data_IF_685750952808
#
_entry.id   IF_685750952808
#
_cell.length_a   1.000
_cell.length_b   1.000
_cell.length_c   1.000
_cell.angle_alpha   90.00
_cell.angle_beta   90.00
_cell.angle_gamma   90.00
#
_symmetry.space_group_name_H-M   'P 1'
#
loop_
_entity.id
_entity.type
_entity.pdbx_description
1 polymer ?
#
# COMPACT_ATOMS: atom_id res chain seq x y z
N UNK A 1 1.96 -6.45 24.24
CA UNK A 1 1.34 -7.21 23.81
C UNK A 1 1.82 -7.72 22.75
N UNK A 2 1.93 -7.12 21.78
CA UNK A 2 2.11 -7.80 20.76
C UNK A 2 3.57 -7.83 20.59
N UNK A 3 4.81 -7.29 20.75
CA UNK A 3 5.80 -7.57 21.27
C UNK A 3 6.43 -8.69 22.13
N UNK A 4 5.58 -9.08 23.15
CA UNK A 4 5.43 -9.90 23.93
C UNK A 4 5.27 -11.58 23.05
N UNK A 5 4.62 -11.23 21.90
CA UNK A 5 3.72 -12.50 21.15
C UNK A 5 5.10 -12.33 19.73
N UNK A 6 5.89 -11.46 19.98
CA UNK A 6 7.00 -11.66 19.08
C UNK A 6 6.49 -11.38 17.78
N UNK A 7 5.09 -11.04 17.28
CA UNK A 7 4.49 -10.63 16.37
C UNK A 7 5.19 -9.42 15.26
N UNK A 8 5.35 -9.75 13.65
CA UNK A 8 5.98 -8.79 12.91
C UNK A 8 5.10 -7.92 13.02
N UNK A 9 5.86 -6.52 12.99
CA UNK A 9 5.22 -5.36 12.43
C UNK A 9 4.69 -5.18 14.34
N UNK A 10 4.97 -5.20 15.07
CA UNK A 10 4.40 -5.08 16.03
C UNK A 10 3.48 -3.42 16.53
N UNK A 11 4.50 -2.75 16.05
CA UNK A 11 4.55 -0.97 16.30
C UNK A 11 3.26 -0.52 15.19
N UNK A 12 3.11 -1.00 13.79
CA UNK A 12 1.89 -1.13 13.44
C UNK A 12 0.94 -1.31 13.48
N UNK A 13 0.56 -3.25 13.53
CA UNK A 13 -0.30 -4.08 13.61
C UNK A 13 -1.09 -3.91 15.15
N UNK A 14 -0.18 -3.71 15.99
CA UNK A 14 -0.59 -3.65 17.51
C UNK A 14 -2.09 -2.22 17.82
N UNK A 15 -1.22 -0.86 17.00
CA UNK A 15 -1.96 -0.25 17.17
C UNK A 15 -3.75 -0.12 16.20
N UNK A 16 -2.98 -0.45 15.20
CA UNK A 16 -4.20 -0.70 14.31
C UNK A 16 -5.51 -1.73 14.85
N UNK A 17 -4.93 -2.54 15.05
CA UNK A 17 -6.05 -3.58 16.24
C UNK A 17 -6.88 -3.06 16.99
N UNK A 18 -5.97 -2.40 18.10
CA UNK A 18 -6.23 -1.30 19.06
C UNK A 18 -7.30 -0.54 19.35
N UNK A 19 -6.91 0.45 17.83
CA UNK A 19 -8.07 1.27 17.41
C UNK A 19 -9.26 1.07 16.95
N UNK A 20 -9.23 -0.12 15.90
CA UNK A 20 -10.39 -1.08 15.49
C UNK A 20 -11.45 -1.48 16.78
N UNK A 21 -10.73 -2.24 17.75
CA UNK A 21 -11.41 -2.47 18.87
C UNK A 21 -12.13 -1.39 19.59
N UNK A 22 -11.14 -0.19 19.85
CA UNK A 22 -11.72 0.58 20.54
C UNK A 22 -12.76 2.02 19.73
N UNK A 23 -12.50 2.04 18.75
CA UNK A 23 -14.45 2.55 17.77
C UNK A 23 -14.87 1.62 17.78
N UNK A 24 -15.37 -0.01 17.68
CA UNK A 24 -15.94 -0.86 17.79
C UNK A 24 -16.87 -1.19 18.87
N UNK A 25 -15.65 -0.80 20.50
CA UNK A 25 -16.69 -0.79 22.04
C UNK A 25 -16.91 0.45 21.90
N UNK A 26 -15.97 1.75 21.82
CA UNK A 26 -16.46 3.02 22.51
C UNK A 26 -17.57 3.36 21.35
N UNK A 27 -18.32 3.10 20.50
CA UNK A 27 -19.05 3.56 19.20
C UNK A 27 -18.82 4.50 18.38
N UNK A 28 -17.30 5.28 18.85
CA UNK A 28 -16.80 6.88 18.63
C UNK A 28 -16.21 6.57 17.70
N UNK A 29 -16.10 7.22 16.25
CA UNK A 29 -15.11 7.19 15.45
C UNK A 29 -14.31 8.73 15.80
N UNK A 30 -13.08 9.01 16.60
CA UNK A 30 -12.58 9.78 16.62
C UNK A 30 -11.84 9.85 15.28
N UNK A 31 -11.92 11.47 14.73
CA UNK A 31 -10.82 12.48 13.28
C UNK A 31 -9.12 12.17 14.30
N UNK A 32 -8.56 11.82 14.27
CA UNK A 32 -7.17 12.10 13.74
C UNK A 32 -7.27 13.11 13.04
N UNK A 33 -6.27 14.14 13.25
CA UNK A 33 -5.86 15.53 12.28
C UNK A 33 -5.01 14.58 11.70
N UNK A 34 -5.61 15.47 10.93
CA UNK A 34 -4.48 14.79 9.51
C UNK A 34 -2.92 14.88 9.13
N UNK A 35 -2.83 15.96 10.36
CA UNK A 35 -1.43 15.96 10.36
C UNK A 35 -0.43 14.64 11.33
N UNK A 36 -0.93 14.04 11.95
CA UNK A 36 -0.29 12.73 12.27
C UNK A 36 0.13 11.69 11.48
N UNK A 37 -1.11 11.33 10.93
CA UNK A 37 -0.42 10.60 9.61
C UNK A 37 0.33 11.00 8.71
N UNK A 38 0.20 12.30 8.34
CA UNK A 38 1.33 12.76 7.65
C UNK A 38 2.68 13.21 8.39
N UNK A 39 3.14 12.96 9.56
CA UNK A 39 4.41 12.65 10.25
C UNK A 39 4.53 11.34 10.04
N UNK A 40 4.00 10.54 10.40
CA UNK A 40 4.27 9.05 10.20
C UNK A 40 4.58 9.16 8.43
N UNK A 41 3.89 9.29 7.62
CA UNK A 41 4.24 9.07 6.14
C UNK A 41 5.65 9.97 5.77
N UNK A 42 5.89 10.83 6.59
CA UNK A 42 7.01 12.08 6.18
C UNK A 42 8.37 11.24 7.06
N UNK A 43 8.34 10.46 7.61
CA UNK A 43 9.11 9.68 8.40
C UNK A 43 9.73 7.98 8.00
N UNK A 44 9.01 7.65 7.42
CA UNK A 44 9.06 6.53 5.96
C UNK A 44 9.24 6.84 4.80
N UNK A 45 8.64 8.39 4.71
CA UNK A 45 9.47 8.90 2.75
C UNK A 45 10.72 9.13 3.24
N UNK A 46 11.23 9.09 4.22
CA UNK A 46 12.74 9.51 4.39
C UNK A 46 13.25 8.42 4.68
N UNK A 47 13.17 7.32 5.20
CA UNK A 47 13.53 5.88 5.35
C UNK A 47 13.81 5.28 4.15
N UNK A 48 12.98 5.33 3.46
CA UNK A 48 12.87 4.58 1.81
C UNK A 48 14.20 5.52 1.09
N UNK A 49 14.01 6.91 1.16
CA UNK A 49 14.67 8.06 0.16
C UNK A 49 16.03 7.70 0.44
N UNK A 50 16.27 6.64 1.70
CA UNK A 50 18.01 7.14 2.01
C UNK A 50 18.51 5.92 1.48
N UNK A 51 17.68 4.59 1.04
CA UNK A 51 18.36 4.14 0.21
C UNK A 51 18.42 3.72 -1.35
N UNK A 52 17.92 4.81 -1.62
CA UNK A 52 18.15 4.97 -2.94
C UNK A 52 19.87 5.73 -3.26
N UNK A 53 20.28 5.25 -4.50
CA UNK A 53 21.52 5.10 -4.90
C UNK A 53 21.65 4.78 -6.45
N UNK A 54 22.60 6.16 -6.78
CA UNK A 54 22.45 6.06 -8.38
C UNK A 54 22.70 4.24 -9.01
N UNK A 55 23.14 3.66 -8.78
CA UNK A 55 23.12 2.43 -9.04
C UNK A 55 21.45 1.53 -9.43
N UNK A 56 20.52 1.86 -8.20
CA UNK A 56 19.14 1.15 -7.80
C UNK A 56 18.60 2.28 -9.21
N UNK A 57 18.94 3.27 -9.36
CA UNK A 57 18.15 4.26 -10.06
C UNK A 57 18.29 3.45 -11.76
N UNK A 58 19.30 3.36 -12.18
CA UNK A 58 19.74 2.57 -13.35
C UNK A 58 18.69 0.96 -13.35
N UNK A 59 18.90 0.00 -12.30
CA UNK A 59 18.52 -0.69 -12.30
C UNK A 59 16.83 -0.46 -11.90
N UNK A 60 16.36 0.28 -11.59
CA UNK A 60 14.60 0.88 -11.82
C UNK A 60 14.33 0.98 -13.27
N UNK A 61 15.28 2.04 -13.78
CA UNK A 61 14.76 2.26 -15.72
C UNK A 61 15.22 0.45 -16.21
N UNK A 62 15.60 -0.57 -16.17
CA UNK A 62 15.62 -1.49 -16.36
C UNK A 62 14.45 -2.30 -15.95
N UNK A 63 13.75 -2.19 -14.85
CA UNK A 63 12.85 -3.35 -14.28
C UNK A 63 11.01 -2.55 -15.21
N UNK A 64 11.45 -1.12 -15.84
CA UNK A 64 10.03 -1.00 -16.21
C UNK A 64 9.37 -1.83 -17.10
N UNK A 65 9.87 -2.23 -17.62
CA UNK A 65 8.69 -3.02 -18.88
C UNK A 65 8.11 -4.41 -17.88
N UNK A 66 9.14 -5.10 -16.84
CA UNK A 66 8.64 -6.03 -16.05
C UNK A 66 7.43 -5.34 -14.99
N UNK A 67 7.59 -4.22 -14.53
CA UNK A 67 6.79 -2.77 -13.78
C UNK A 67 5.22 -3.20 -14.58
N UNK A 68 5.34 -2.81 -15.90
CA UNK A 68 4.11 -2.51 -16.41
C UNK A 68 3.05 -3.95 -16.86
N UNK A 69 4.13 -5.40 -17.29
CA UNK A 69 3.25 -6.43 -17.18
C UNK A 69 2.62 -6.64 -15.89
N UNK A 70 3.62 -6.59 -15.25
CA UNK A 70 2.96 -7.61 -13.60
C UNK A 70 2.13 -6.37 -13.25
N UNK A 71 2.18 -5.26 -13.37
CA UNK A 71 0.95 -4.28 -13.16
C UNK A 71 -0.11 -4.71 -13.62
N UNK A 72 -0.49 -4.67 -15.16
CA UNK A 72 -1.68 -5.15 -15.76
C UNK A 72 -1.73 -6.30 -15.96
N UNK A 73 -1.22 -7.70 -15.66
CA UNK A 73 -1.53 -8.50 -15.19
C UNK A 73 -2.19 -8.53 -13.80
N UNK A 74 -1.88 -8.02 -13.05
CA UNK A 74 -2.59 -8.11 -11.53
C UNK A 74 -4.06 -6.78 -11.53
N UNK A 75 -3.76 -6.00 -12.30
CA UNK A 75 -5.03 -5.59 -12.73
C UNK A 75 -6.22 -6.35 -13.40
N UNK A 76 -5.75 -7.33 -14.18
CA UNK A 76 -6.60 -8.12 -14.74
C UNK A 76 -7.06 -8.80 -13.98
N UNK A 77 -6.26 -9.72 -13.05
CA UNK A 77 -6.89 -10.13 -12.07
C UNK A 77 -7.37 -9.99 -11.50
N UNK A 78 -7.49 -8.33 -10.83
CA UNK A 78 -8.43 -7.90 -9.99
C UNK A 78 -9.85 -8.03 -10.54
N UNK A 79 -10.22 -7.64 -11.71
CA UNK A 79 -11.32 -7.23 -12.60
C UNK A 79 -11.74 -8.70 -13.17
N UNK A 80 -11.25 -10.10 -13.08
CA UNK A 80 -11.14 -11.36 -13.00
C UNK A 80 -12.37 -11.32 -11.43
N UNK A 81 -11.68 -11.06 -10.76
CA UNK A 81 -12.39 -11.53 -9.24
C UNK A 81 -13.30 -10.76 -8.69
N UNK A 82 -13.10 -9.14 -9.59
CA UNK A 82 -14.50 -8.27 -9.08
C UNK A 82 -15.86 -9.13 -10.02
N UNK A 83 -15.73 -9.49 -10.97
CA UNK A 83 -16.51 -10.48 -12.09
C UNK A 83 -17.17 -11.33 -10.44
N UNK A 84 -16.55 -12.29 -10.36
CA UNK A 84 -17.08 -13.34 -9.55
C UNK A 84 -17.50 -12.88 -8.13
N UNK A 85 -17.00 -11.86 -7.31
CA UNK A 85 -17.48 -10.96 -6.89
C UNK A 85 -18.86 -10.57 -7.18
N UNK A 86 -18.95 -9.86 -8.18
CA UNK A 86 -20.46 -9.23 -8.88
C UNK A 86 -21.62 -10.74 -8.30
N UNK A 87 -21.19 -11.08 -8.99
CA UNK A 87 -21.93 -12.57 -8.81
C UNK A 87 -22.22 -13.43 -7.84
N UNK A 88 -22.05 -13.77 -6.98
CA UNK A 88 -21.87 -14.26 -6.15
C UNK A 88 -22.56 -13.19 -5.00
N UNK A 89 -22.24 -11.93 -5.47
CA UNK A 89 -23.28 -11.26 -4.28
C UNK A 89 -24.08 -10.04 -4.47
N UNK A 90 -24.42 -10.48 -6.31
CA UNK A 90 -25.43 -9.74 -6.34
C UNK A 90 -25.52 -8.31 -6.64
N UNK A 91 -23.86 -7.99 -6.58
CA UNK A 91 -24.04 -6.18 -5.97
C UNK A 91 -23.75 -5.77 -7.74
N UNK A 92 -23.81 -4.58 -7.78
CA UNK A 92 -23.46 -3.97 -9.36
C UNK A 92 -21.86 -4.15 -9.72
N UNK A 93 -21.87 -4.64 -10.93
CA UNK A 93 -20.16 -4.84 -11.45
C UNK A 93 -19.55 -3.41 -11.77
N UNK A 94 -19.90 -2.06 -11.41
CA UNK A 94 -19.33 -0.96 -12.02
C UNK A 94 -18.55 -0.64 -10.29
N UNK A 95 -19.41 -0.97 -9.48
CA UNK A 95 -19.03 -0.87 -8.05
C UNK A 95 -17.98 -2.38 -7.82
N UNK A 96 -17.96 -3.23 -7.95
CA UNK A 96 -17.20 -4.32 -7.92
C UNK A 96 -15.73 -3.97 -8.42
N UNK A 97 -16.24 -3.58 -9.54
CA UNK A 97 -14.72 -3.27 -10.37
C UNK A 97 -14.06 -2.40 -9.82
N UNK A 98 -14.69 -1.08 -9.32
CA UNK A 98 -13.95 -0.14 -9.03
C UNK A 98 -13.52 -0.41 -7.54
N UNK A 99 -14.07 -1.12 -6.75
CA UNK A 99 -13.63 -1.75 -5.20
C UNK A 99 -12.71 -2.59 -5.52
N UNK A 100 -12.67 -3.26 -6.49
CA UNK A 100 -11.47 -4.53 -6.33
C UNK A 100 -9.94 -4.06 -6.95
N UNK A 101 -9.67 -2.55 -7.73
CA UNK A 101 -9.15 -2.30 -8.22
C UNK A 101 -7.87 -2.08 -7.02
N UNK A 102 -6.61 -2.15 -7.39
CA UNK A 102 -5.56 -1.83 -6.01
C UNK A 102 -5.40 -0.71 -6.13
N UNK A 103 -5.99 0.55 -6.32
CA UNK A 103 -5.66 1.71 -5.76
C UNK A 103 -5.92 2.39 -4.06
N UNK A 104 -5.61 3.58 -4.08
CA UNK A 104 -5.76 4.16 -2.53
C UNK A 104 -6.93 3.94 -2.13
N UNK A 105 -7.73 3.97 -0.87
CA UNK A 105 -8.89 3.74 -0.46
C UNK A 105 -9.51 5.51 -0.72
N UNK A 106 -8.69 6.39 -0.72
CA UNK A 106 -9.18 8.19 -0.85
C UNK A 106 -9.61 8.37 -2.35
N UNK A 107 -8.68 7.76 -3.09
CA UNK A 107 -8.43 7.75 -4.51
C UNK A 107 -9.59 7.32 -5.38
N UNK A 108 -9.70 5.89 -4.84
CA UNK A 108 -10.74 5.07 -5.85
C UNK A 108 -12.21 5.36 -5.25
N UNK A 109 -12.26 5.92 -4.52
CA UNK A 109 -13.91 6.63 -3.67
C UNK A 109 -14.08 7.91 -4.32
N UNK A 110 -12.74 8.63 -4.49
CA UNK A 110 -13.08 9.83 -5.05
C UNK A 110 -13.08 9.64 -7.00
N UNK A 111 -12.76 8.69 -7.46
CA UNK A 111 -12.82 8.52 -8.85
C UNK A 111 -14.26 7.89 -8.97
N UNK A 112 -14.68 6.93 -8.35
CA UNK A 112 -15.63 6.06 -8.60
C UNK A 112 -17.34 7.49 -7.51
N UNK A 113 -16.50 8.11 -6.77
CA UNK A 113 -17.52 9.55 -6.85
C UNK A 113 -18.07 10.08 -8.35
N UNK A 114 -17.22 10.02 -9.55
CA UNK A 114 -17.51 11.34 -10.55
C UNK A 114 -18.19 10.47 -11.76
N UNK A 115 -18.21 8.85 -10.97
CA UNK A 115 -19.20 8.05 -12.62
C UNK A 115 -20.70 7.35 -11.54
N UNK A 116 -21.22 7.97 -12.60
CA UNK A 116 -22.70 7.59 -12.23
C UNK A 116 -22.65 6.16 -12.08
N UNK A 117 -23.73 5.44 -11.12
CA UNK A 117 -24.26 3.83 -11.09
C UNK A 117 -23.39 3.21 -10.40
N UNK A 118 -22.60 3.91 -9.51
CA UNK A 118 -21.62 2.94 -8.47
C UNK A 118 -21.63 3.25 -7.34
N UNK A 119 -22.18 2.58 -6.51
CA UNK A 119 -22.42 2.36 -4.89
C UNK A 119 -20.94 2.35 -4.29
N UNK A 120 -20.96 3.86 -3.00
CA UNK A 120 -19.75 3.86 -2.67
C UNK A 120 -19.24 3.10 -1.58
N UNK A 121 -20.43 2.66 -1.28
CA UNK A 121 -20.19 1.44 -0.01
C UNK A 121 -20.10 0.84 -0.45
N UNK A 122 -20.38 -0.04 -1.37
CA UNK A 122 -19.81 -1.39 -1.87
C UNK A 122 -18.13 -1.08 -2.34
N UNK A 123 -18.02 0.21 -2.68
CA UNK A 123 -15.89 0.58 -3.08
C UNK A 123 -15.75 0.37 -1.74
N UNK A 124 -16.24 1.10 -0.91
CA UNK A 124 -15.03 1.43 0.56
C UNK A 124 -15.35 -0.06 1.36
N UNK A 125 -16.23 -0.61 1.64
CA UNK A 125 -15.89 -2.19 1.85
C UNK A 125 -15.28 -3.01 0.90
N UNK A 126 -15.13 -3.00 0.20
CA UNK A 126 -14.04 -4.02 -0.94
C UNK A 126 -12.96 -3.46 -0.58
N UNK A 127 -12.83 -2.00 -0.56
CA UNK A 127 -11.01 -1.41 -0.62
C UNK A 127 -10.69 -1.74 1.05
N UNK A 128 -11.79 -1.78 1.97
CA UNK A 128 -11.08 -2.23 3.30
C UNK A 128 -10.90 -3.41 3.55
N UNK A 129 -11.67 -4.32 3.15
CA UNK A 129 -11.49 -5.66 3.44
C UNK A 129 -10.48 -6.25 2.51
N UNK A 130 -9.41 -5.75 1.50
CA UNK A 130 -8.77 -5.83 0.97
C UNK A 130 -7.66 -5.62 1.80
N UNK A 131 -7.53 -4.15 2.35
CA UNK A 131 -6.38 -3.38 2.88
C UNK A 131 -6.20 -4.46 4.58
N UNK A 132 -7.40 -5.32 5.21
CA UNK A 132 -7.66 -6.02 6.10
C UNK A 132 -6.44 -7.60 5.50
N UNK A 133 -6.96 -7.77 4.72
CA UNK A 133 -6.68 -9.27 4.00
C UNK A 133 -5.20 -8.95 3.71
N UNK A 134 -4.56 -7.71 3.18
CA UNK A 134 -3.29 -7.90 3.09
C UNK A 134 -2.12 -7.71 4.39
N UNK A 135 -2.72 -6.67 5.64
CA UNK A 135 -2.15 -6.42 6.63
C UNK A 135 -2.11 -7.91 7.70
N UNK A 136 -2.86 -8.87 7.11
CA UNK A 136 -3.10 -9.97 8.04
C UNK A 136 -1.86 -11.12 7.23
N UNK A 137 -2.55 -11.21 5.60
CA UNK A 137 -2.00 -12.51 5.19
C UNK A 137 -0.71 -12.20 4.38
N UNK A 138 -0.40 -10.88 4.42
CA UNK A 138 1.50 -10.72 3.76
C UNK A 138 2.33 -11.16 4.88
N UNK A 139 1.93 -10.19 5.78
CA UNK A 139 3.42 -10.62 7.09
C UNK A 139 3.15 -11.92 7.29
N UNK A 140 1.93 -12.89 7.39
CA UNK A 140 2.12 -13.70 8.00
C UNK A 140 2.45 -15.09 6.77
N UNK A 141 2.44 -14.34 5.42
CA UNK A 141 3.18 -15.42 4.29
C UNK A 141 4.81 -14.69 4.44
N UNK A 142 5.07 -13.62 4.55
CA UNK A 142 6.36 -13.16 4.36
C UNK A 142 7.47 -13.71 5.70
N UNK A 143 6.68 -13.97 6.68
CA UNK A 143 7.36 -15.06 7.81
C UNK A 143 7.29 -16.06 8.28
N UNK A 144 6.38 -16.65 7.05
CA UNK A 144 6.27 -18.00 6.92
C UNK A 144 7.79 -19.10 6.61
N UNK A 145 8.03 -20.02 6.96
CA UNK A 145 8.94 -20.77 6.51
C UNK A 145 9.27 -20.61 4.86
N UNK A 146 8.28 -21.05 4.33
CA UNK A 146 8.31 -20.82 2.82
C UNK A 146 9.00 -19.75 2.14
N UNK A 147 8.89 -18.70 2.79
CA UNK A 147 9.47 -17.57 2.42
C UNK A 147 10.72 -16.63 2.66
N UNK A 148 10.81 -17.20 4.02
CA UNK A 148 11.54 -16.40 5.14
C UNK A 148 12.84 -17.49 5.07
N UNK A 149 12.80 -18.84 4.39
CA UNK A 149 13.89 -19.87 4.97
C UNK A 149 14.31 -20.01 6.75
N UNK A 150 15.49 -20.53 6.58
CA UNK A 150 16.22 -20.18 7.30
C UNK A 150 17.13 -19.10 7.90
N UNK A 151 16.80 -17.99 7.44
CA UNK A 151 17.29 -17.22 7.89
C UNK A 151 16.67 -16.46 9.17
N UNK A 152 17.03 -16.55 10.31
CA UNK A 152 16.57 -15.93 11.55
C UNK A 152 16.17 -14.90 11.52
N UNK A 153 14.85 -14.67 12.19
CA UNK A 153 14.56 -13.30 12.40
C UNK A 153 15.48 -12.32 13.24
N UNK A 154 16.01 -11.51 12.06
CA UNK A 154 16.99 -10.53 12.32
C UNK A 154 16.15 -9.51 13.07
N UNK A 155 16.01 -9.43 14.45
CA UNK A 155 15.95 -8.40 15.14
C UNK A 155 16.31 -7.07 14.29
N UNK A 156 15.62 -6.48 14.35
CA UNK A 156 15.68 -4.76 13.56
C UNK A 156 17.23 -4.58 14.18
N UNK A 157 18.11 -5.01 13.94
CA UNK A 157 19.50 -4.21 14.35
C UNK A 157 19.40 -2.87 14.48
N UNK A 158 19.29 -1.91 15.36
CA UNK A 158 19.28 -0.51 15.36
C UNK A 158 20.75 -0.26 14.48
N UNK A 159 20.82 0.12 13.25
CA UNK A 159 22.16 0.61 13.50
C UNK A 159 21.82 1.74 14.03
N UNK A 160 23.02 1.77 14.83
CA UNK A 160 23.21 2.90 16.13
C UNK A 160 23.47 3.90 15.16
N UNK A 161 23.50 5.18 14.70
CA UNK A 161 23.48 6.26 13.56
C UNK A 161 24.42 6.67 14.92
N UNK A 162 25.44 7.58 14.29
CA UNK A 162 26.52 7.97 15.18
C UNK A 162 25.92 8.94 15.81
N UNK A 163 26.50 9.40 17.27
CA UNK A 163 25.92 10.22 17.93
C UNK A 163 26.04 11.66 17.73
N UNK A 164 26.38 11.83 16.88
CA UNK A 164 26.60 13.59 16.39
C UNK A 164 25.88 14.43 15.80
N UNK A 165 24.74 14.07 15.10
CA UNK A 165 24.21 14.80 14.20
C UNK A 165 22.56 14.87 14.40
N UNK A 166 22.00 15.18 15.53
CA UNK A 166 20.60 14.89 16.09
C UNK A 166 20.16 15.90 15.28
N UNK A 167 20.34 17.31 14.91
CA UNK A 167 19.99 18.76 14.80
C UNK A 167 19.96 18.77 13.18
N UNK A 168 20.82 17.96 12.55
CA UNK A 168 20.22 17.77 10.88
C UNK A 168 19.11 17.03 10.61
N UNK A 169 19.18 16.02 11.32
CA UNK A 169 17.65 15.20 11.36
C UNK A 169 16.48 15.94 11.01
N UNK A 170 16.32 17.09 12.23
CA UNK A 170 15.20 18.09 12.02
C UNK A 170 15.42 19.00 10.99
N UNK A 171 16.52 19.23 10.38
CA UNK A 171 16.58 20.31 9.54
C UNK A 171 16.08 19.41 7.85
N UNK A 172 16.62 18.35 7.99
CA UNK A 172 16.19 17.45 6.72
C UNK A 172 14.43 17.50 7.03
N UNK A 173 13.88 16.82 8.14
CA UNK A 173 12.17 16.49 8.03
C UNK A 173 11.53 18.24 8.05
N UNK A 174 12.24 18.95 8.21
CA UNK A 174 11.61 20.57 7.70
C UNK A 174 11.84 20.62 6.82
N UNK A 175 12.87 20.45 5.77
CA UNK A 175 12.54 20.75 4.51
C UNK A 175 11.66 19.55 3.68
N UNK A 176 11.92 18.22 4.43
CA UNK A 176 10.80 17.25 3.67
C UNK A 176 9.48 17.67 3.54
N UNK A 177 9.03 18.38 4.98
CA UNK A 177 8.03 18.98 4.85
C UNK A 177 7.50 19.76 4.36
N UNK A 178 8.14 20.97 3.43
CA UNK A 178 8.33 21.42 3.11
C UNK A 178 7.95 21.56 1.40
N UNK A 179 8.58 20.44 1.40
CA UNK A 179 9.02 19.96 0.11
C UNK A 179 7.23 19.02 -0.70
N UNK A 180 6.97 18.22 1.26
CA UNK A 180 5.38 17.56 1.04
C UNK A 180 4.47 18.35 0.50
N UNK A 181 4.52 19.73 1.19
CA UNK A 181 3.76 20.95 1.31
C UNK A 181 3.06 21.30 -0.51
N UNK A 182 4.55 21.51 -1.07
CA UNK A 182 4.69 21.87 -2.81
C UNK A 182 4.19 20.86 -3.13
N UNK A 183 4.25 19.29 -3.19
CA UNK A 183 3.89 18.24 -3.83
C UNK A 183 2.00 18.53 -3.41
N UNK A 184 1.74 18.50 -2.06
CA UNK A 184 0.25 18.38 -1.73
C UNK A 184 -0.52 19.38 -3.17
N UNK A 185 0.27 20.67 -3.01
CA UNK A 185 -0.64 21.32 -4.05
C UNK A 185 -0.80 21.29 -5.46
N UNK A 186 0.45 20.06 -5.74
CA UNK A 186 0.22 19.59 -7.18
C UNK A 186 -0.82 18.25 -7.49
N UNK A 187 -1.76 18.09 -5.97
CA UNK A 187 -2.97 17.30 -6.11
C UNK A 187 -1.99 15.51 -6.35
N UNK A 188 -0.43 15.32 -5.96
CA UNK A 188 0.47 14.12 -6.19
C UNK A 188 -0.33 12.98 -5.15
N UNK A 189 -0.20 11.80 -5.21
CA UNK A 189 -0.84 10.74 -4.41
C UNK A 189 -0.16 10.82 -3.20
N UNK A 190 -0.19 10.45 -1.80
CA UNK A 190 0.57 10.49 -0.57
C UNK A 190 1.95 11.25 -0.79
N UNK A 191 1.81 12.44 -0.77
CA UNK A 191 2.53 13.77 -0.87
C UNK A 191 3.36 13.72 0.35
N UNK A 192 2.88 13.40 1.30
CA UNK A 192 3.69 13.49 3.01
C UNK A 192 4.72 12.21 2.87
N UNK A 193 4.89 11.08 1.38
CA UNK A 193 5.39 10.26 1.59
C UNK A 193 6.52 10.33 0.20
N UNK A 194 5.90 10.77 -0.44
CA UNK A 194 6.59 11.22 -1.92
C UNK A 194 7.28 11.57 -1.67
N UNK A 195 7.16 13.06 -1.14
CA UNK A 195 8.25 14.65 -1.28
C UNK A 195 9.73 14.52 -0.48
N UNK A 196 9.30 13.65 0.84
CA UNK A 196 10.49 13.43 1.64
C UNK A 196 11.25 12.31 0.77
N UNK A 197 10.59 11.41 0.43
CA UNK A 197 11.55 10.13 -0.42
C UNK A 197 12.15 10.78 -1.54
N UNK A 198 11.44 11.65 -2.41
CA UNK A 198 12.56 12.43 -2.85
C UNK A 198 13.62 13.35 -3.19
N UNK A 199 13.18 14.17 -1.93
CA UNK A 199 14.34 14.89 -1.50
C UNK A 199 15.42 13.96 -1.30
N UNK A 200 15.63 12.96 -0.07
CA UNK A 200 16.11 12.26 0.56
C UNK A 200 17.42 11.64 -0.55
N UNK A 201 16.42 10.92 -1.45
CA UNK A 201 17.02 10.21 -2.52
C UNK A 201 17.77 11.14 -3.21
N UNK A 202 17.44 12.11 -3.58
CA UNK A 202 18.59 13.10 -4.11
C UNK A 202 19.66 13.39 -3.24
N UNK A 203 19.47 13.85 -2.22
CA UNK A 203 20.81 13.94 -1.44
C UNK A 203 21.55 12.68 -1.43
N UNK A 204 20.98 11.24 -0.92
CA UNK A 204 22.04 10.21 -1.15
C UNK A 204 22.32 10.20 -2.24
N UNK A 205 21.73 10.26 -3.38
CA UNK A 205 22.02 9.79 -4.94
C UNK A 205 23.67 11.02 -4.72
N UNK A 206 23.00 12.56 -4.63
CA UNK A 206 24.37 13.45 -5.01
C UNK A 206 25.77 12.72 -4.01
N UNK A 207 25.85 11.68 -2.90
CA UNK A 207 27.16 11.00 -2.64
C UNK A 207 27.03 11.66 -0.86
N UNK A 208 26.00 12.78 -0.20
CA UNK A 208 26.05 13.08 0.65
C UNK A 208 25.32 11.88 1.80
N UNK A 209 25.90 11.98 2.98
CA UNK A 209 25.56 11.12 3.97
C UNK A 209 24.60 11.41 3.99
N UNK A 210 23.50 10.68 4.57
CA UNK A 210 22.04 10.96 5.12
C UNK A 210 22.09 10.29 6.61
N UNK A 211 21.88 11.09 7.58
CA UNK A 211 22.19 10.47 9.06
C UNK A 211 20.02 9.30 9.27
N UNK A 212 20.98 8.47 9.60
CA UNK A 212 19.97 7.42 10.23
C UNK A 212 18.65 7.97 11.47
N UNK A 213 18.05 7.82 11.00
CA UNK A 213 16.83 8.08 11.78
C UNK A 213 16.29 7.18 13.15
N UNK A 214 16.75 7.56 14.37
CA UNK A 214 16.27 6.72 15.49
C UNK A 214 15.14 5.90 15.38
N UNK A 215 14.94 4.65 16.01
CA UNK A 215 14.63 3.24 16.10
C UNK A 215 13.42 4.27 16.67
N UNK A 216 13.19 4.65 17.73
CA UNK A 216 11.68 5.62 18.42
C UNK A 216 11.23 6.16 17.38
N UNK A 217 11.74 6.90 16.70
CA UNK A 217 11.31 7.83 15.59
C UNK A 217 10.52 6.45 14.59
N UNK A 218 11.44 5.75 13.91
CA UNK A 218 10.65 4.79 13.40
C UNK A 218 9.37 4.17 13.73
N UNK A 219 9.50 3.78 15.14
CA UNK A 219 8.23 2.97 16.21
C UNK A 219 7.22 4.08 16.13
N UNK A 220 7.10 5.38 16.43
CA UNK A 220 6.23 6.28 16.77
C UNK A 220 5.74 6.20 15.36
N UNK A 221 6.11 7.10 13.91
CA UNK A 221 5.84 7.14 12.82
C UNK A 221 5.25 5.60 12.08
N UNK A 222 5.05 4.50 12.48
CA UNK A 222 4.52 3.10 12.51
C UNK A 222 3.15 3.31 13.33
N UNK A 223 3.13 3.45 14.35
CA UNK A 223 2.40 3.85 15.39
C UNK A 223 1.13 4.62 14.77
N UNK A 224 1.35 5.51 14.42
CA UNK A 224 0.56 6.85 13.41
C UNK A 224 -0.20 6.43 12.60
N UNK A 225 0.98 5.63 11.91
CA UNK A 225 0.08 5.01 10.84
C UNK A 225 -0.86 3.70 11.05
N UNK A 226 -0.56 3.30 11.79
CA UNK A 226 -1.08 2.23 12.73
C UNK A 226 -2.68 2.47 12.92
N UNK A 227 -3.15 3.71 13.34
CA UNK A 227 -3.90 4.48 14.30
C UNK A 227 -4.44 4.44 13.00
N UNK A 228 -4.33 5.53 12.29
CA UNK A 228 -4.76 6.14 10.58
C UNK A 228 -5.50 4.89 9.96
N UNK A 229 -5.09 3.61 9.63
CA UNK A 229 -5.71 2.11 9.10
C UNK A 229 -6.60 1.75 10.20
N UNK A 230 -6.36 1.77 11.07
CA UNK A 230 -7.53 1.61 12.10
C UNK A 230 -8.80 2.25 12.06
N UNK A 231 -8.78 3.44 11.96
CA UNK A 231 -9.31 4.74 11.87
C UNK A 231 -10.48 4.63 10.66
N UNK A 232 -9.77 3.90 9.60
CA UNK A 232 -10.24 4.06 8.55
C UNK A 232 -11.40 3.08 8.58
N UNK A 233 -11.18 1.75 8.93
CA UNK A 233 -11.89 0.77 9.12
C UNK A 233 -13.79 1.04 9.61
N UNK A 234 -14.46 1.50 8.72
CA UNK A 234 -15.99 1.65 8.86
C UNK A 234 -17.00 0.51 8.50
N UNK A 235 -17.27 -0.08 8.97
CA UNK A 235 -18.75 -1.25 8.51
C UNK A 235 -19.63 -0.73 8.61
N UNK A 236 -19.95 -0.29 7.22
CA UNK A 236 -21.03 0.52 6.60
C UNK A 236 -22.08 -0.80 6.61
N UNK A 237 -23.51 -0.42 6.57
CA UNK A 237 -24.61 -1.38 6.36
C UNK A 237 -25.10 -1.87 5.03
N UNK A 238 -24.46 -3.01 4.86
CA UNK A 238 -24.98 -3.76 3.38
C UNK A 238 -25.89 -4.49 3.87
N UNK A 239 -26.83 -5.03 2.41
CA UNK A 239 -27.55 -6.44 3.01
C UNK A 239 -27.04 -7.09 2.48
N UNK A 240 -27.35 -8.84 3.40
CA UNK A 240 -26.37 -9.58 3.48
C UNK A 240 -25.06 -10.04 4.05
N UNK A 241 -24.81 -9.07 5.01
CA UNK A 241 -23.39 -8.38 5.39
C UNK A 241 -21.88 -10.11 5.58
N UNK A 242 -22.87 -10.45 5.95
CA UNK A 242 -21.83 -11.97 6.54
C UNK A 242 -21.57 -12.52 4.54
N UNK A 243 -22.27 -12.55 3.94
CA UNK A 243 -21.95 -13.24 2.61
C UNK A 243 -21.03 -12.02 1.91
N UNK A 244 -21.31 -11.09 1.75
CA UNK A 244 -20.85 -10.25 1.00
C UNK A 244 -18.99 -10.18 1.78
N UNK A 245 -19.11 -10.18 2.98
CA UNK A 245 -17.78 -9.74 3.61
C UNK A 245 -17.04 -11.10 3.70
N UNK A 246 -17.37 -12.14 3.47
CA UNK A 246 -16.40 -13.27 3.26
C UNK A 246 -16.03 -13.61 1.84
N UNK A 247 -17.16 -13.73 0.96
CA UNK A 247 -16.66 -13.55 -0.82
C UNK A 247 -15.57 -12.64 -0.93
N UNK A 248 -15.89 -11.32 -0.36
CA UNK A 248 -14.90 -10.54 -0.47
C UNK A 248 -13.30 -10.28 0.10
N UNK A 249 -13.58 -11.12 1.46
CA UNK A 249 -12.44 -11.29 1.91
C UNK A 249 -11.93 -12.64 0.83
N UNK A 250 -12.12 -13.65 0.80
CA UNK A 250 -11.93 -14.99 0.08
C UNK A 250 -11.07 -14.43 -1.47
N UNK A 251 -12.05 -13.11 -2.36
CA UNK A 251 -11.51 -12.79 -3.54
C UNK A 251 -10.05 -12.13 -2.46
N UNK A 252 -10.12 -11.34 -2.11
CA UNK A 252 -8.76 -10.20 -1.28
C UNK A 252 -7.56 -10.93 -1.11
N UNK A 253 -8.20 -12.04 -0.53
CA UNK A 253 -6.99 -13.58 -0.09
C UNK A 253 -6.50 -14.08 -1.26
N UNK A 254 -7.26 -14.06 -2.13
CA UNK A 254 -6.92 -14.98 -3.68
C UNK A 254 -5.77 -13.78 -4.51
N UNK A 255 -6.62 -12.49 -4.26
CA UNK A 255 -5.43 -11.41 -4.96
C UNK A 255 -3.99 -11.41 -4.00
N UNK A 256 -4.16 -11.74 -3.15
CA UNK A 256 -2.52 -11.71 -2.02
C UNK A 256 -2.03 -13.07 -2.84
N UNK A 257 -2.99 -14.08 -2.90
CA UNK A 257 -1.90 -15.52 -3.44
C UNK A 257 -1.44 -14.88 -4.80
N UNK A 258 -2.13 -14.46 -5.68
CA UNK A 258 -1.72 -14.50 -7.09
C UNK A 258 -0.51 -13.05 -7.49
N UNK A 259 -0.35 -12.22 -6.19
CA UNK A 259 1.07 -11.84 -6.08
C UNK A 259 2.02 -12.37 -5.63
N UNK A 260 2.10 -13.45 -5.13
CA UNK A 260 2.68 -14.48 -4.38
C UNK A 260 3.02 -15.17 -5.64
N UNK A 261 2.44 -15.42 -6.96
CA UNK A 261 2.55 -16.18 -7.83
C UNK A 261 3.30 -16.04 -8.82
N UNK A 262 2.76 -14.38 -9.07
CA UNK A 262 3.83 -13.07 -9.69
C UNK A 262 5.09 -13.22 -9.63
N UNK A 263 5.31 -13.12 -8.06
CA UNK A 263 6.63 -12.68 -7.32
C UNK A 263 7.37 -13.40 -7.90
N UNK A 264 6.97 -15.56 -7.72
CA UNK A 264 7.78 -15.99 -8.41
C UNK A 264 8.29 -15.99 -10.08
N UNK A 265 7.37 -15.74 -10.84
CA UNK A 265 7.05 -15.21 -11.98
C UNK A 265 8.39 -14.18 -12.27
N UNK A 266 8.45 -13.37 -11.59
CA UNK A 266 9.51 -12.08 -11.70
C UNK A 266 10.84 -12.76 -11.31
N UNK A 267 10.76 -13.49 -10.48
CA UNK A 267 12.16 -13.79 -10.08
C UNK A 267 12.25 -15.10 -11.33
N UNK A 268 12.00 -16.01 -11.57
CA UNK A 268 12.47 -16.67 -13.08
C UNK A 268 12.79 -15.98 -13.82
N UNK A 269 12.23 -14.38 -14.11
CA UNK A 269 12.22 -13.35 -15.34
C UNK A 269 13.60 -12.91 -15.13
N UNK A 270 13.94 -12.42 -13.58
CA UNK A 270 14.92 -10.98 -12.77
C UNK A 270 15.52 -11.94 -11.63
N UNK A 271 16.91 -12.85 -12.15
CA UNK A 271 16.84 -13.66 -10.87
C UNK A 271 18.07 -12.87 -9.49
N UNK A 272 17.87 -11.49 -10.15
CA UNK A 272 18.61 -10.20 -8.92
C UNK A 272 17.79 -9.94 -7.97
N UNK A 273 16.28 -10.12 -8.55
CA UNK A 273 15.33 -9.55 -7.27
C UNK A 273 15.29 -11.35 -6.32
N UNK A 274 15.31 -10.26 -5.09
CA UNK A 274 14.67 -11.44 -4.20
C UNK A 274 13.06 -11.81 -4.28
N UNK A 275 12.75 -12.86 -4.00
CA UNK A 275 11.26 -13.75 -3.69
C UNK A 275 10.42 -12.87 -2.73
N UNK A 276 11.16 -12.48 -1.64
CA UNK A 276 10.44 -11.91 -0.56
C UNK A 276 10.30 -9.95 -1.41
N UNK A 277 11.45 -9.32 -2.03
CA UNK A 277 11.36 -8.04 -2.50
C UNK A 277 10.26 -8.16 -3.69
N UNK A 278 10.40 -9.41 -4.32
CA UNK A 278 9.07 -9.35 -5.61
C UNK A 278 7.90 -9.31 -4.70
N UNK A 279 7.44 -10.13 -4.23
CA UNK A 279 5.85 -10.36 -3.21
C UNK A 279 5.53 -9.07 -2.60
N UNK A 280 6.59 -8.45 -2.05
CA UNK A 280 6.01 -7.35 -1.16
C UNK A 280 5.76 -6.32 -2.31
N UNK A 281 6.63 -6.36 -2.87
CA UNK A 281 6.31 -4.88 -4.66
C UNK A 281 5.24 -5.14 -4.78
N UNK A 282 4.91 -6.64 -5.37
CA UNK A 282 3.31 -6.52 -6.23
C UNK A 282 2.32 -6.75 -5.05
N UNK A 283 2.32 -7.04 -4.28
CA UNK A 283 1.36 -7.26 -2.85
C UNK A 283 0.88 -6.24 -3.00
N UNK A 284 -0.76 -6.26 -2.59
CA UNK A 284 -1.67 -5.48 -3.37
C UNK A 284 -2.25 -4.42 -2.02
N UNK A 285 -1.26 -3.92 -1.17
CA UNK A 285 -0.97 -3.21 -0.15
C UNK A 285 -0.57 -1.88 -0.14
N UNK A 286 -0.54 -0.62 0.60
CA UNK A 286 -0.58 0.16 0.78
C UNK A 286 1.45 1.06 0.96
N UNK A 287 1.59 1.42 -0.24
CA UNK A 287 3.03 1.79 -0.12
C UNK A 287 4.00 1.59 1.32
N UNK A 288 3.24 2.71 2.10
CA UNK A 288 4.12 3.23 3.42
C UNK A 288 4.10 1.40 4.58
N UNK A 289 2.65 0.56 3.86
CA UNK A 289 3.13 -0.48 4.85
C UNK A 289 3.94 -1.84 4.66
N UNK A 290 4.19 -1.40 3.25
CA UNK A 290 4.76 -2.83 2.30
C UNK A 290 6.47 -1.76 2.50
N UNK A 291 6.16 -1.01 2.04
CA UNK A 291 7.86 -0.67 2.95
C UNK A 291 8.34 -0.73 4.30
N UNK A 292 7.27 -0.43 5.21
CA UNK A 292 7.63 -0.85 6.77
C UNK A 292 7.87 -2.57 6.66
N UNK A 293 7.22 -3.06 6.04
CA UNK A 293 7.16 -4.84 6.19
C UNK A 293 8.63 -5.12 5.46
N UNK A 294 9.03 -4.69 4.07
CA UNK A 294 10.54 -4.96 3.56
C UNK A 294 11.31 -4.54 4.30
N UNK A 295 11.25 -3.61 5.26
CA UNK A 295 12.39 -3.16 6.13
C UNK A 295 12.27 -3.78 6.82
N UNK A 296 12.03 -4.47 7.75
CA UNK A 296 11.53 -5.34 8.82
C UNK A 296 12.28 -6.69 8.05
N UNK A 297 12.40 -7.15 7.09
CA UNK A 297 12.73 -8.30 6.41
C UNK A 297 13.87 -7.96 5.53
N UNK A 298 14.75 -7.01 5.74
CA UNK A 298 16.09 -6.59 4.90
C UNK A 298 15.40 -6.92 3.30
N UNK A 299 14.31 -6.76 2.70
CA UNK A 299 14.54 -6.68 1.25
C UNK A 299 14.72 -5.55 0.77
N UNK A 300 14.92 -5.41 -0.39
CA UNK A 300 15.18 -4.17 -1.08
C UNK A 300 13.90 -3.07 -1.46
N UNK A 301 14.36 -2.19 -0.28
CA UNK A 301 13.20 -0.81 -0.32
C UNK A 301 13.06 0.01 -1.70
N UNK A 302 14.08 0.46 -2.49
CA UNK A 302 14.17 0.84 -3.52
C UNK A 302 13.24 0.14 -4.51
N UNK A 303 13.82 -1.29 -4.68
CA UNK A 303 13.08 -2.03 -5.80
C UNK A 303 10.98 -2.59 -5.14
N UNK A 304 10.91 -2.25 -3.99
CA UNK A 304 10.01 -2.59 -3.78
C UNK A 304 8.57 -1.23 -3.66
N UNK A 305 9.57 -0.11 -3.35
CA UNK A 305 9.05 1.12 -3.68
C UNK A 305 8.38 1.39 -4.66
N UNK A 306 9.27 1.15 -6.01
CA UNK A 306 9.37 1.55 -7.34
C UNK A 306 8.22 0.59 -8.31
N UNK A 307 8.08 -0.36 -7.38
CA UNK A 307 7.01 -1.48 -7.76
C UNK A 307 5.70 -0.50 -7.43
N UNK A 308 5.47 -0.73 -6.00
CA UNK A 308 4.40 -0.12 -5.41
C UNK A 308 3.99 1.31 -5.67
N UNK A 309 4.89 2.45 -6.42
CA UNK A 309 4.97 3.72 -6.66
C UNK A 309 4.28 3.62 -8.18
N UNK A 310 5.10 2.56 -9.38
CA UNK A 310 4.76 2.83 -10.31
C UNK A 310 2.87 2.00 -10.59
N UNK A 311 3.04 1.17 -10.06
CA UNK A 311 1.34 0.66 -10.05
C UNK A 311 0.08 1.82 -9.16
N UNK A 312 0.65 2.50 -8.53
CA UNK A 312 -0.07 3.51 -7.81
C UNK A 312 0.02 4.76 -8.83
N UNK A 313 0.67 5.38 -9.89
CA UNK A 313 0.70 6.23 -10.69
C UNK A 313 -0.50 5.35 -12.05
N UNK A 314 -0.06 4.19 -12.66
CA UNK A 314 -0.42 3.79 -13.43
C UNK A 314 -1.68 3.49 -13.02
N UNK A 315 -2.17 3.00 -11.88
CA UNK A 315 -4.07 3.14 -11.26
C UNK A 315 -4.32 4.56 -11.28
N UNK A 316 -3.92 5.36 -10.93
CA UNK A 316 -4.41 6.81 -10.99
C UNK A 316 -4.68 7.44 -12.62
N UNK A 317 -3.70 7.65 -13.46
CA UNK A 317 -3.59 7.65 -14.62
C UNK A 317 -4.56 7.33 -15.90
N UNK A 318 -4.48 5.39 -15.99
CA UNK A 318 -5.05 4.97 -16.73
C UNK A 318 -6.23 4.12 -16.15
N UNK A 319 -6.88 4.26 -14.38
CA UNK A 319 -7.59 3.15 -14.69
C UNK A 319 -8.71 4.13 -14.68
N UNK A 320 -9.18 5.14 -14.36
CA UNK A 320 -10.08 6.45 -14.94
C UNK A 320 -10.83 6.37 -16.15
N UNK A 321 -9.35 6.47 -17.04
CA UNK A 321 -10.02 6.17 -18.47
C UNK A 321 -10.21 5.27 -18.89
N UNK A 322 -9.79 3.73 -18.51
CA UNK A 322 -10.27 2.31 -18.68
C UNK A 322 -11.58 2.35 -18.50
N UNK A 323 -11.76 2.81 -16.90
CA UNK A 323 -13.42 2.55 -16.40
C UNK A 323 -14.17 3.47 -17.38
N UNK A 324 -13.91 4.82 -17.48
CA UNK A 324 -15.23 5.65 -18.21
C UNK A 324 -15.31 4.80 -19.66
N UNK A 325 -14.33 4.72 -20.54
CA UNK A 325 -14.60 3.78 -21.69
C UNK A 325 -15.62 2.63 -21.72
N UNK A 326 -14.68 1.86 -20.76
CA UNK A 326 -15.24 0.59 -20.77
C UNK A 326 -17.10 0.80 -20.24
N UNK A 327 -17.40 1.73 -19.50
CA UNK A 327 -18.54 1.29 -19.12
C UNK A 327 -19.33 1.69 -20.01
N UNK A 328 -18.86 3.19 -20.55
CA UNK A 328 -19.65 3.44 -21.99
C UNK A 328 -20.12 2.79 -23.13
N UNK A 329 -19.14 2.10 -23.24
CA UNK A 329 -18.99 1.04 -24.52
C UNK A 329 -20.25 -0.63 -24.09
N UNK A 330 -20.15 -0.58 -22.57
CA UNK A 330 -21.30 -1.42 -22.09
C UNK A 330 -22.82 -1.09 -22.30
N UNK A 331 -23.27 0.41 -21.90
CA UNK A 331 -23.79 0.93 -21.94
C UNK A 331 -24.49 1.13 -23.16
N UNK A 332 -23.83 1.39 -24.42
CA UNK A 332 -24.31 1.34 -25.38
C UNK A 332 -24.46 -0.28 -26.10
N UNK A 333 -23.73 -1.29 -25.79
CA UNK A 333 -24.26 -2.46 -26.35
C UNK A 333 -25.66 -2.92 -25.25
N UNK A 334 -25.97 -2.17 -24.49
CA UNK A 334 -27.07 -2.48 -23.44
C UNK A 334 -28.18 -1.81 -24.38
N UNK A 335 -28.01 -0.62 -24.48
CA UNK A 335 -28.95 0.55 -25.74
C UNK A 335 -29.44 0.12 -26.81
N UNK A 336 -28.22 -0.97 -27.40
CA UNK A 336 -28.56 -1.62 -28.85
C UNK A 336 -29.49 -2.72 -28.82
N UNK A 337 -29.44 -3.33 -27.85
CA UNK A 337 -29.62 -4.80 -27.52
C UNK A 337 -31.59 -4.82 -26.69
N UNK A 338 -31.83 -3.58 -26.52
CA UNK A 338 -32.85 -3.17 -25.95
C UNK A 338 -34.06 -2.37 -26.85
N UNK A 339 -33.05 -1.66 -28.11
CA UNK A 339 -33.99 -1.09 -29.22
C UNK A 339 -34.43 -2.43 -30.19
#
# INVERSE_FOLDING_TARGET
MFQVCQLPLSWLLGPMFSTILYVRLAKISPKLPFSFRDIGLLVIGYLIGRQFTSQTLIEMGIHLPSMLFMTVVMLAFSILLAFITSRLTHSNLKSTVAGSIPGGLSQMVAISSEIKGIDLTVVTVIQISRILSVMILVPLLVYSPILYGNQGVAAVTSTNGSPGYHWIIFLILFFCYLIASIVKKWKFPAPFMIGPMLLVATISIAGMDVPAIPTTLACVAQTLIGIDLGLQIKFGNIENKAKFLSVVTVTSALLVLFSLVLGYILVSVDQDISLLTAFIGLAPGGMAEMAVLGQSVHANLPIITTYQLFRLLFILFCVPMIMKWGFQRVEKRLAERKG
#
